data_IF_296360453289
#
_entry.id   IF_296360453289
#
_cell.length_a   1.000
_cell.length_b   1.000
_cell.length_c   1.000
_cell.angle_alpha   90.00
_cell.angle_beta   90.00
_cell.angle_gamma   90.00
#
_symmetry.space_group_name_H-M   'P 1'
#
loop_
_entity.id
_entity.type
_entity.pdbx_description
1 polymer ?
#
# COMPACT_ATOMS: atom_id res chain seq x y z
N UNK A 1 -4.18 22.08 1.02
CA UNK A 1 -3.73 23.49 0.03
C UNK A 1 -2.56 24.40 0.84
N UNK A 2 -3.41 25.11 1.84
CA UNK A 2 -3.01 26.11 2.65
C UNK A 2 -1.43 25.22 3.52
N UNK A 3 -1.50 24.63 4.61
CA UNK A 3 -0.98 23.86 5.27
C UNK A 3 0.34 23.17 4.02
N UNK A 4 -0.21 22.62 2.73
CA UNK A 4 1.06 22.02 1.67
C UNK A 4 1.65 23.67 1.37
N UNK A 5 1.38 24.66 1.15
CA UNK A 5 2.17 25.83 0.99
C UNK A 5 2.89 26.56 2.13
N UNK A 6 2.43 26.05 3.09
CA UNK A 6 3.16 26.64 4.75
C UNK A 6 4.51 25.78 4.72
N UNK A 7 4.29 24.63 4.73
CA UNK A 7 5.09 23.45 5.07
C UNK A 7 6.22 23.28 4.00
N UNK A 8 6.01 23.85 2.48
CA UNK A 8 6.54 23.31 1.12
C UNK A 8 7.72 24.80 1.95
N UNK A 9 7.24 25.87 1.87
CA UNK A 9 7.91 27.32 2.63
C UNK A 9 8.95 27.08 3.15
N UNK A 10 8.19 26.79 4.26
CA UNK A 10 9.12 26.73 6.17
C UNK A 10 9.96 25.62 5.61
N UNK A 11 10.26 24.66 4.72
CA UNK A 11 11.19 23.98 4.48
C UNK A 11 12.42 24.41 3.40
N UNK A 12 11.42 24.94 2.17
CA UNK A 12 12.72 25.56 1.64
C UNK A 12 13.59 27.25 2.60
N UNK A 13 13.08 27.97 3.11
CA UNK A 13 13.13 28.55 4.30
C UNK A 13 13.98 28.66 4.67
N UNK A 14 14.18 27.19 5.92
CA UNK A 14 14.81 26.29 6.20
C UNK A 14 16.17 26.09 6.04
N UNK A 15 16.29 25.81 4.50
CA UNK A 15 17.30 25.56 3.64
C UNK A 15 18.22 27.08 3.85
N UNK A 16 17.43 28.25 4.17
CA UNK A 16 18.55 29.46 3.89
C UNK A 16 17.86 29.58 2.32
N UNK A 17 17.28 29.46 1.67
CA UNK A 17 16.72 29.98 0.43
C UNK A 17 15.22 30.37 0.41
N UNK A 18 15.27 31.11 -0.40
CA UNK A 18 14.01 32.06 -0.98
C UNK A 18 13.27 31.70 -2.21
N UNK A 19 12.02 31.67 -2.35
CA UNK A 19 11.25 30.77 -2.90
C UNK A 19 9.92 32.47 -3.47
N UNK A 20 10.11 32.56 -4.58
CA UNK A 20 9.23 33.21 -5.42
C UNK A 20 7.83 32.56 -5.37
N UNK A 21 6.82 33.48 -5.15
CA UNK A 21 5.54 33.28 -4.58
C UNK A 21 4.84 32.32 -6.12
N UNK A 22 5.28 32.50 -7.10
CA UNK A 22 4.69 31.28 -8.21
C UNK A 22 5.00 30.43 -8.27
N UNK A 23 6.72 30.36 -7.77
CA UNK A 23 7.22 28.70 -8.04
C UNK A 23 6.63 28.26 -6.59
N UNK A 24 6.44 28.91 -5.60
CA UNK A 24 5.89 28.02 -4.08
C UNK A 24 4.64 27.45 -4.79
N UNK A 25 3.64 28.26 -5.00
CA UNK A 25 2.35 27.88 -5.38
C UNK A 25 2.17 26.78 -6.88
N UNK A 26 2.94 26.70 -7.89
CA UNK A 26 3.58 26.09 -8.74
C UNK A 26 3.81 24.83 -8.16
N UNK A 27 4.85 24.97 -6.96
CA UNK A 27 4.79 23.15 -6.16
C UNK A 27 3.84 22.94 -5.34
N UNK A 28 3.33 23.75 -4.73
CA UNK A 28 2.15 23.37 -3.87
C UNK A 28 0.65 22.78 -4.72
N UNK A 29 0.35 23.20 -6.08
CA UNK A 29 -0.55 23.02 -6.71
C UNK A 29 -0.50 21.62 -7.68
N UNK A 30 1.20 21.22 -7.89
CA UNK A 30 1.71 20.00 -8.93
C UNK A 30 1.61 19.01 -7.71
N UNK A 31 2.18 19.15 -6.51
CA UNK A 31 1.90 18.27 -5.57
C UNK A 31 0.20 17.69 -5.00
N UNK A 32 -0.39 18.92 -4.89
CA UNK A 32 -1.52 18.31 -4.50
C UNK A 32 -2.21 17.87 -6.05
N UNK A 33 -2.51 18.19 -7.15
CA UNK A 33 -3.06 17.61 -8.03
C UNK A 33 -2.31 16.51 -7.99
N UNK A 34 -0.94 16.07 -8.18
CA UNK A 34 -0.90 14.02 -8.51
C UNK A 34 -0.86 13.36 -7.22
N UNK A 35 -1.69 13.72 -5.86
CA UNK A 35 -1.95 13.19 -4.95
C UNK A 35 -3.62 13.39 -4.56
N UNK A 36 -4.23 13.69 -5.62
CA UNK A 36 -5.69 14.03 -5.43
C UNK A 36 -6.03 13.50 -6.59
N UNK A 37 -5.87 12.16 -7.62
CA UNK A 37 -6.46 11.01 -7.95
C UNK A 37 -7.46 10.50 -7.40
N UNK A 38 -8.42 10.42 -8.25
CA UNK A 38 -9.42 9.06 -7.82
C UNK A 38 -9.15 7.57 -7.29
N UNK A 39 -7.99 7.31 -7.79
CA UNK A 39 -7.07 5.75 -7.34
C UNK A 39 -6.27 6.10 -6.19
N UNK A 40 -6.13 7.18 -5.49
CA UNK A 40 -4.95 7.52 -4.72
C UNK A 40 -5.95 7.50 -3.37
N UNK A 41 -6.05 6.81 -2.72
CA UNK A 41 -6.92 6.41 -1.02
C UNK A 41 -6.14 6.47 0.35
N UNK A 42 -4.88 5.96 -0.11
CA UNK A 42 -3.74 5.28 1.11
C UNK A 42 -2.77 6.28 1.14
N UNK A 43 -1.99 6.51 -0.43
CA UNK A 43 -1.13 7.53 -1.22
C UNK A 43 -1.85 9.13 -1.43
N UNK A 44 -2.39 9.83 -0.66
CA UNK A 44 -2.89 10.93 -0.49
C UNK A 44 -2.30 12.24 0.09
N UNK A 45 -2.70 13.09 -0.05
CA UNK A 45 -2.22 14.67 0.60
C UNK A 45 -1.88 14.23 2.18
N UNK A 46 -2.91 13.46 2.76
CA UNK A 46 -2.79 13.19 3.90
C UNK A 46 -1.79 12.16 4.71
N UNK A 47 -1.35 11.40 3.94
CA UNK A 47 -0.15 10.58 3.82
C UNK A 47 1.15 11.17 4.04
N UNK A 48 1.25 12.08 3.57
CA UNK A 48 2.51 13.07 3.10
C UNK A 48 2.40 13.64 4.24
N UNK A 49 1.61 14.16 5.04
CA UNK A 49 1.66 15.01 6.29
C UNK A 49 2.04 13.44 7.28
N UNK A 50 1.41 12.58 7.45
CA UNK A 50 1.64 11.46 8.73
C UNK A 50 3.39 11.04 8.44
N UNK A 51 3.32 10.90 7.04
CA UNK A 51 4.95 10.88 6.28
C UNK A 51 5.95 11.67 7.13
N UNK A 52 5.70 13.06 6.85
CA UNK A 52 6.77 14.40 6.96
C UNK A 52 7.38 14.12 8.66
N UNK A 53 6.21 13.95 9.45
CA UNK A 53 6.19 13.68 10.65
C UNK A 53 6.66 15.13 11.41
N UNK A 54 6.69 15.58 12.75
CA UNK A 54 6.72 16.71 13.17
C UNK A 54 8.07 17.01 13.68
N UNK A 55 8.57 18.11 12.99
CA UNK A 55 10.12 18.33 13.46
C UNK A 55 11.34 17.75 12.44
N UNK A 56 10.64 17.60 11.51
CA UNK A 56 11.51 16.44 10.52
C UNK A 56 12.74 17.48 9.75
N UNK A 57 14.15 17.65 9.52
CA UNK A 57 14.68 18.43 8.66
C UNK A 57 14.33 18.59 7.18
N UNK A 58 14.39 20.58 6.86
CA UNK A 58 13.75 20.77 5.68
C UNK A 58 13.87 19.75 4.80
N UNK A 59 14.81 19.12 4.51
CA UNK A 59 15.25 17.80 3.18
C UNK A 59 14.63 16.94 3.27
N UNK A 60 14.56 16.20 4.56
CA UNK A 60 13.34 15.19 4.74
C UNK A 60 12.22 15.73 4.27
N UNK A 61 11.23 16.42 5.00
CA UNK A 61 9.74 17.47 4.65
C UNK A 61 10.04 17.41 3.04
N UNK A 62 11.11 17.68 2.47
CA UNK A 62 10.47 18.14 0.55
C UNK A 62 10.97 16.78 -0.04
N UNK A 63 11.42 15.63 0.66
CA UNK A 63 11.66 14.60 0.21
C UNK A 63 10.06 13.46 0.25
N UNK A 64 9.54 13.91 1.82
CA UNK A 64 8.01 13.46 2.21
C UNK A 64 7.15 13.99 1.08
N UNK A 65 7.04 15.42 0.83
CA UNK A 65 5.99 16.02 -0.18
C UNK A 65 6.47 15.52 -1.82
N UNK A 66 7.44 14.96 -1.76
CA UNK A 66 7.36 14.51 -3.18
C UNK A 66 7.40 12.47 -3.40
N UNK A 67 7.78 12.33 -2.61
CA UNK A 67 7.95 10.57 -2.62
C UNK A 67 6.88 9.99 -3.30
N UNK A 68 5.63 10.53 -3.39
CA UNK A 68 4.43 9.27 -3.90
C UNK A 68 3.51 10.57 -5.06
N UNK A 69 4.10 11.61 -5.61
CA UNK A 69 3.93 12.64 -6.76
C UNK A 69 3.39 11.69 -7.90
N UNK A 70 4.39 10.83 -8.21
CA UNK A 70 3.76 10.09 -9.34
C UNK A 70 3.71 8.47 -8.66
N UNK A 71 2.67 7.64 -9.20
CA UNK A 71 2.15 6.44 -9.30
C UNK A 71 1.79 5.38 -10.21
N UNK A 72 2.54 5.46 -11.23
CA UNK A 72 2.43 4.86 -12.42
C UNK A 72 0.97 4.14 -12.75
N UNK A 73 1.57 3.03 -12.14
CA UNK A 73 0.06 2.09 -12.52
C UNK A 73 -1.24 2.28 -11.89
N UNK A 74 -1.03 3.23 -10.26
CA UNK A 74 -2.18 3.82 -10.31
C UNK A 74 -3.01 4.65 -10.82
N UNK A 75 -2.26 5.57 -11.58
CA UNK A 75 -2.38 6.56 -11.79
C UNK A 75 -2.99 6.42 -13.57
N UNK A 76 -2.79 4.82 -14.24
CA UNK A 76 -2.83 4.51 -15.64
C UNK A 76 -1.95 5.42 -16.49
N UNK A 77 -0.39 5.89 -16.17
CA UNK A 77 0.39 6.17 -16.98
C UNK A 77 0.58 7.71 -16.14
N UNK A 78 1.56 8.47 -16.32
CA UNK A 78 1.91 9.67 -17.13
C UNK A 78 0.86 10.72 -17.76
N UNK A 79 0.25 11.95 -16.88
CA UNK A 79 -0.59 12.84 -17.59
C UNK A 79 -0.28 14.50 -16.99
N UNK A 80 -0.64 15.30 -18.17
CA UNK A 80 -1.09 16.64 -17.89
C UNK A 80 0.30 17.48 -17.46
N UNK A 81 0.60 17.74 -16.58
CA UNK A 81 2.05 18.29 -15.63
C UNK A 81 3.43 17.75 -16.04
N UNK A 82 2.82 16.29 -15.07
CA UNK A 82 3.53 15.58 -14.92
C UNK A 82 4.36 14.83 -16.06
N UNK A 83 3.57 14.43 -17.36
CA UNK A 83 3.89 14.32 -18.37
C UNK A 83 5.08 14.91 -19.09
N UNK A 84 5.00 16.13 -18.62
CA UNK A 84 5.65 17.47 -19.55
C UNK A 84 6.84 17.48 -19.16
N UNK A 85 6.63 17.48 -17.70
CA UNK A 85 7.96 17.62 -16.85
C UNK A 85 8.76 16.11 -16.91
N UNK A 86 8.19 14.78 -17.24
CA UNK A 86 9.24 13.59 -17.16
C UNK A 86 9.23 13.37 -18.74
N UNK A 87 9.11 14.23 -19.97
CA UNK A 87 9.53 14.04 -20.86
C UNK A 87 10.75 13.63 -21.37
N UNK A 88 10.84 12.61 -21.88
CA UNK A 88 12.01 12.07 -22.36
C UNK A 88 12.84 11.19 -20.75
N UNK A 89 11.84 10.83 -19.97
CA UNK A 89 12.52 9.77 -18.72
C UNK A 89 12.29 8.78 -19.01
N UNK A 90 11.00 8.64 -19.70
CA UNK A 90 10.46 6.99 -19.61
C UNK A 90 10.20 6.61 -20.99
N UNK A 91 9.94 5.33 -21.22
CA UNK A 91 9.29 4.81 -22.54
C UNK A 91 8.59 3.59 -22.49
N UNK A 92 7.54 3.35 -23.03
CA UNK A 92 6.95 2.10 -23.33
C UNK A 92 7.45 1.14 -23.74
N UNK A 93 8.28 0.30 -23.29
CA UNK A 93 8.62 -0.51 -23.59
C UNK A 93 7.74 -2.21 -23.74
N UNK A 94 8.34 -3.32 -24.88
CA UNK A 94 7.69 -4.67 -25.02
C UNK A 94 7.23 -5.19 -23.53
N UNK A 95 8.42 -5.08 -22.34
CA UNK A 95 8.03 -5.92 -21.28
C UNK A 95 7.29 -5.18 -20.00
N UNK A 96 7.49 -3.26 -20.19
CA UNK A 96 6.91 -2.52 -19.28
C UNK A 96 7.99 -1.18 -19.11
N UNK A 97 7.96 -0.49 -18.22
CA UNK A 97 8.04 0.79 -18.22
C UNK A 97 9.52 0.86 -18.81
N UNK A 98 10.51 1.56 -19.05
CA UNK A 98 11.68 1.46 -19.76
C UNK A 98 12.65 2.76 -19.47
N UNK A 99 13.49 2.99 -19.02
CA UNK A 99 14.89 3.58 -18.58
C UNK A 99 15.01 4.32 -19.82
N UNK A 100 14.65 5.23 -20.18
CA UNK A 100 15.21 6.14 -21.70
C UNK A 100 16.76 6.32 -21.38
N UNK A 101 17.68 6.46 -22.43
CA UNK A 101 19.01 6.21 -21.87
C UNK A 101 19.48 7.86 -21.46
N UNK A 102 20.48 7.98 -21.10
CA UNK A 102 20.37 8.95 -20.30
C UNK A 102 21.42 9.87 -21.48
N UNK A 103 20.29 10.94 -21.90
CA UNK A 103 21.14 12.08 -22.77
C UNK A 103 21.74 13.65 -22.06
N UNK A 104 21.69 14.47 -22.31
CA UNK A 104 22.33 15.46 -22.05
C UNK A 104 21.50 16.06 -20.60
N UNK A 105 20.74 15.00 -20.15
CA UNK A 105 20.03 15.61 -18.75
C UNK A 105 20.38 15.45 -17.68
N UNK A 106 21.71 15.81 -17.31
CA UNK A 106 22.68 15.72 -16.18
C UNK A 106 21.95 15.70 -14.30
N UNK A 107 20.45 16.02 -14.91
CA UNK A 107 19.77 16.09 -12.81
C UNK A 107 19.16 14.45 -12.97
N UNK A 108 18.66 14.07 -14.36
CA UNK A 108 18.25 12.53 -14.15
C UNK A 108 18.77 11.85 -14.43
N UNK A 109 20.13 11.85 -15.03
CA UNK A 109 21.05 10.69 -14.71
C UNK A 109 22.06 10.87 -13.38
N UNK A 110 21.88 11.73 -12.84
CA UNK A 110 22.12 12.20 -11.02
C UNK A 110 21.38 10.92 -10.45
N UNK A 111 19.76 11.37 -10.52
CA UNK A 111 18.62 10.34 -9.83
C UNK A 111 19.36 9.34 -10.38
N UNK A 112 19.29 8.77 -11.44
CA UNK A 112 18.91 7.12 -11.94
C UNK A 112 20.36 6.77 -10.72
N UNK A 113 21.36 7.30 -10.80
CA UNK A 113 22.66 6.69 -10.38
C UNK A 113 22.75 6.83 -8.48
N UNK A 114 22.13 7.55 -8.55
CA UNK A 114 21.70 7.37 -6.67
C UNK A 114 20.39 6.54 -6.50
N UNK A 115 19.70 5.97 -7.59
CA UNK A 115 18.81 4.59 -7.58
C UNK A 115 19.93 3.49 -8.38
N UNK A 116 20.93 3.58 -8.31
CA UNK A 116 21.72 2.68 -8.73
C UNK A 116 21.03 2.01 -10.20
N UNK A 117 20.48 2.83 -10.87
CA UNK A 117 19.65 2.99 -12.49
C UNK A 117 20.53 3.31 -13.63
N UNK A 118 20.26 1.77 -14.35
CA UNK A 118 20.99 2.16 -15.81
C UNK A 118 20.39 2.35 -17.13
N UNK A 119 20.60 3.38 -18.15
CA UNK A 119 19.80 4.14 -19.41
C UNK A 119 19.36 2.58 -20.13
N UNK A 120 18.47 1.94 -20.33
CA UNK A 120 17.52 1.41 -20.78
C UNK A 120 17.21 -0.27 -20.15
N UNK A 121 16.93 0.10 -18.85
CA UNK A 121 16.51 -1.07 -18.13
C UNK A 121 15.42 -1.06 -17.94
N UNK A 122 14.45 -2.09 -17.81
CA UNK A 122 13.05 -1.89 -17.50
C UNK A 122 12.78 -1.58 -15.69
N UNK A 123 12.12 -0.61 -15.76
CA UNK A 123 12.03 -0.37 -14.25
C UNK A 123 10.62 -0.89 -13.77
N UNK A 124 10.26 -1.45 -12.48
CA UNK A 124 9.71 -2.54 -11.82
C UNK A 124 8.67 -1.56 -10.85
N UNK A 125 7.61 -1.71 -10.76
CA UNK A 125 6.31 -0.85 -9.90
C UNK A 125 7.00 -1.47 -8.36
N UNK A 126 7.82 -2.48 -8.07
CA UNK A 126 8.37 -3.18 -6.74
C UNK A 126 9.68 -2.79 -6.69
N UNK A 127 10.61 -2.00 -7.58
CA UNK A 127 11.86 -1.64 -7.67
C UNK A 127 12.47 -0.39 -7.69
N UNK A 128 11.11 0.39 -7.53
CA UNK A 128 11.68 1.64 -7.26
C UNK A 128 10.98 2.67 -8.78
N UNK A 129 10.07 2.14 -9.46
CA UNK A 129 9.80 2.82 -10.44
C UNK A 129 8.95 4.05 -10.31
N UNK A 130 8.22 3.95 -9.21
CA UNK A 130 7.51 5.61 -8.56
C UNK A 130 8.26 6.48 -8.22
N UNK A 131 9.22 6.25 -7.47
CA UNK A 131 9.75 6.29 -6.20
C UNK A 131 11.16 7.29 -7.09
N UNK A 132 11.50 6.93 -8.01
CA UNK A 132 12.57 7.16 -8.91
C UNK A 132 11.84 8.41 -9.70
N UNK A 133 10.77 8.37 -10.54
CA UNK A 133 10.06 9.27 -11.13
C UNK A 133 9.58 10.62 -10.41
N UNK A 134 8.79 10.53 -9.02
CA UNK A 134 8.92 11.23 -8.16
C UNK A 134 10.04 12.36 -7.42
N UNK A 135 11.70 10.85 -7.32
CA UNK A 135 12.72 12.30 -7.60
C UNK A 135 13.23 12.79 -8.11
N UNK A 136 12.79 12.44 -10.12
CA UNK A 136 13.35 13.29 -10.96
C UNK A 136 12.26 14.37 -10.94
N UNK A 137 11.00 13.74 -10.96
CA UNK A 137 9.85 15.21 -10.74
C UNK A 137 10.30 16.19 -9.70
N UNK A 138 11.00 16.27 -8.36
CA UNK A 138 11.04 16.44 -7.37
C UNK A 138 12.43 17.55 -7.69
N UNK A 139 13.44 17.16 -9.07
CA UNK A 139 14.24 17.63 -9.36
C UNK A 139 14.32 18.64 -9.70
N UNK A 140 13.39 18.22 -11.18
CA UNK A 140 13.24 19.43 -12.18
C UNK A 140 12.29 20.49 -11.52
N UNK A 141 11.41 20.03 -10.58
CA UNK A 141 10.53 21.34 -10.27
C UNK A 141 11.76 22.03 -9.39
N UNK A 142 12.82 21.44 -8.48
CA UNK A 142 13.11 22.31 -7.58
C UNK A 142 13.95 22.81 -7.89
N UNK A 143 15.15 22.34 -9.20
CA UNK A 143 16.16 22.65 -9.77
C UNK A 143 16.71 23.99 -9.67
N UNK A 144 15.74 24.89 -9.89
CA UNK A 144 16.03 26.54 -9.81
C UNK A 144 15.92 27.14 -8.70
N UNK A 145 15.67 26.58 -7.54
CA UNK A 145 15.63 26.58 -6.22
C UNK A 145 16.79 26.11 -5.56
N UNK A 146 16.85 24.66 -5.16
CA UNK A 146 17.88 24.12 -4.68
C UNK A 146 19.11 23.63 -6.00
N UNK A 147 20.43 24.00 -4.55
CA UNK A 147 21.84 23.27 -5.09
C UNK A 147 21.31 21.61 -5.64
N UNK A 148 22.41 21.36 -6.75
CA UNK A 148 22.25 19.92 -6.75
C UNK A 148 22.49 18.77 -5.94
N UNK A 149 23.75 19.50 -4.83
CA UNK A 149 23.97 19.08 -2.85
C UNK A 149 22.65 18.50 -2.75
N UNK A 150 22.03 19.60 -2.51
CA UNK A 150 20.30 19.33 -1.43
C UNK A 150 19.42 18.47 -2.40
N UNK A 151 19.52 18.17 -4.27
CA UNK A 151 18.66 17.44 -4.76
C UNK A 151 18.94 16.30 -4.63
N UNK A 152 20.44 16.25 -4.82
CA UNK A 152 20.90 14.77 -4.25
C UNK A 152 20.74 13.82 -3.35
N UNK A 153 20.61 14.94 -2.04
CA UNK A 153 20.07 14.20 -0.79
C UNK A 153 18.29 13.97 -0.59
N UNK A 154 17.69 15.14 -1.17
CA UNK A 154 16.09 14.44 -1.61
C UNK A 154 15.89 13.20 -2.73
N UNK A 155 16.72 13.33 -3.44
CA UNK A 155 16.78 11.71 -4.12
C UNK A 155 17.33 10.62 -3.33
N UNK A 156 18.08 11.09 -2.49
CA UNK A 156 18.50 9.95 -1.37
C UNK A 156 17.09 8.88 -0.63
N UNK A 157 16.76 10.42 -0.09
CA UNK A 157 15.55 10.15 0.85
C UNK A 157 14.18 9.42 0.21
N UNK A 158 13.64 9.85 -1.14
CA UNK A 158 12.77 9.26 -2.15
C UNK A 158 13.25 7.94 -2.08
N UNK A 159 14.43 7.57 -2.52
CA UNK A 159 14.92 5.95 -3.14
C UNK A 159 14.64 5.21 -1.60
N UNK A 160 15.01 5.96 -0.50
CA UNK A 160 15.22 4.71 0.87
C UNK A 160 13.52 4.74 1.35
N UNK A 161 12.41 5.37 0.56
CA UNK A 161 10.98 4.89 0.48
C UNK A 161 10.65 3.71 -0.11
N UNK A 162 11.50 3.20 -1.20
CA UNK A 162 11.24 2.05 -2.07
C UNK A 162 10.97 0.55 -0.83
N UNK A 163 10.00 0.08 -0.31
CA UNK A 163 9.89 -0.56 0.65
C UNK A 163 10.29 -2.27 0.86
N UNK A 164 10.79 -2.76 2.06
CA UNK A 164 10.85 -3.99 2.03
C UNK A 164 12.45 -4.43 1.52
N UNK A 165 13.37 -3.72 1.16
CA UNK A 165 14.47 -3.80 0.94
C UNK A 165 15.21 -4.41 2.14
N UNK A 166 15.76 -5.14 2.20
CA UNK A 166 17.31 -5.60 3.30
C UNK A 166 18.32 -4.84 3.47
N UNK A 167 18.64 -4.86 4.49
CA UNK A 167 19.41 -3.75 5.58
C UNK A 167 20.71 -3.75 4.24
N UNK A 168 21.09 -4.13 3.98
CA UNK A 168 22.26 -4.01 2.63
C UNK A 168 21.74 -3.01 1.61
N UNK A 169 20.40 -2.57 1.65
CA UNK A 169 20.33 -1.97 0.85
C UNK A 169 20.74 -0.09 1.22
N UNK A 170 20.83 0.12 2.35
CA UNK A 170 20.87 1.22 2.78
C UNK A 170 22.86 1.40 2.56
N UNK A 171 23.51 0.49 3.57
CA UNK A 171 25.03 0.63 2.79
C UNK A 171 24.77 0.53 1.36
N UNK A 172 23.93 0.09 0.44
CA UNK A 172 24.44 0.29 -0.78
C UNK A 172 24.19 1.23 -1.83
N UNK A 173 23.09 2.30 -1.05
CA UNK A 173 22.56 3.63 -1.43
C UNK A 173 23.85 4.52 -0.90
N UNK A 174 24.45 4.18 0.51
CA UNK A 174 25.57 5.00 0.90
C UNK A 174 27.03 4.99 -0.21
N UNK A 175 27.24 3.61 -0.56
CA UNK A 175 28.10 3.73 -1.54
C UNK A 175 27.98 4.49 -3.01
N UNK A 176 26.72 4.34 -3.29
CA UNK A 176 26.06 4.72 -4.38
C UNK A 176 26.01 6.62 -4.27
N UNK A 177 26.20 7.24 -2.77
CA UNK A 177 26.37 8.40 -2.66
C UNK A 177 27.52 8.66 -2.57
N UNK A 178 28.11 8.05 -2.30
CA UNK A 178 30.02 8.55 -2.75
C UNK A 178 30.12 8.25 -4.22
N UNK A 179 29.99 7.73 -4.99
CA UNK A 179 30.10 7.94 -6.14
C UNK A 179 29.63 8.88 -6.79
N UNK A 180 28.07 9.48 -6.60
CA UNK A 180 27.56 10.01 -7.04
C UNK A 180 28.14 11.66 -6.67
N UNK A 181 28.41 11.74 -4.94
CA UNK A 181 29.37 12.90 -5.09
C UNK A 181 30.51 13.12 -5.33
N UNK A 182 31.25 12.62 -5.88
CA UNK A 182 32.71 12.80 -6.92
C UNK A 182 32.36 13.02 -8.45
N UNK A 183 30.75 12.37 -8.64
CA UNK A 183 30.83 12.69 -10.36
C UNK A 183 30.26 13.97 -10.37
N UNK A 184 30.01 13.98 -9.91
CA UNK A 184 28.84 15.38 -9.85
C UNK A 184 29.25 16.58 -8.83
N UNK A 185 30.37 16.41 -8.33
CA UNK A 185 31.58 17.31 -7.33
C UNK A 185 30.48 18.02 -6.15
N UNK A 186 29.96 16.86 -5.43
CA UNK A 186 28.67 17.73 -4.64
C UNK A 186 29.69 18.29 -3.40
N UNK A 187 31.04 17.94 -3.24
CA UNK A 187 31.70 17.72 -1.83
C UNK A 187 31.10 17.69 -1.07
N UNK A 188 30.61 16.42 -0.83
CA UNK A 188 29.96 15.69 0.82
C UNK A 188 30.92 14.96 0.97
N UNK A 189 31.10 15.27 2.63
CA UNK A 189 31.98 15.30 3.79
C UNK A 189 31.29 13.50 3.81
N UNK A 190 31.89 12.74 4.49
CA UNK A 190 31.78 11.36 4.85
C UNK A 190 30.83 11.43 6.48
N UNK A 191 30.75 12.36 7.03
CA UNK A 191 29.98 12.69 7.93
C UNK A 191 28.32 13.42 7.48
N UNK A 192 28.46 14.22 5.92
CA UNK A 192 26.94 14.53 5.15
C UNK A 192 26.60 13.53 4.65
N UNK A 193 26.76 12.29 4.50
CA UNK A 193 26.86 11.03 3.81
C UNK A 193 26.48 10.15 4.73
N UNK A 194 26.63 9.98 6.00
CA UNK A 194 26.16 9.30 6.69
C UNK A 194 24.53 10.04 6.90
N UNK A 195 24.98 11.31 7.03
CA UNK A 195 23.62 12.09 7.74
C UNK A 195 22.48 12.04 6.95
N UNK A 196 22.70 11.96 5.47
CA UNK A 196 22.07 12.22 4.42
C UNK A 196 21.25 10.77 4.41
N UNK A 197 22.02 9.45 4.50
CA UNK A 197 21.22 7.98 4.91
C UNK A 197 20.47 7.94 6.35
N UNK A 198 20.98 8.39 7.22
CA UNK A 198 20.21 8.81 8.62
C UNK A 198 18.61 9.24 8.56
N UNK A 199 18.98 10.36 7.59
CA UNK A 199 17.60 10.99 7.16
C UNK A 199 16.80 10.05 5.90
N UNK A 200 17.10 9.56 5.22
CA UNK A 200 16.62 8.77 4.25
C UNK A 200 16.25 7.43 5.48
N UNK A 201 16.81 6.56 5.74
CA UNK A 201 16.43 5.50 6.88
C UNK A 201 15.32 6.24 7.53
N UNK A 202 15.14 7.19 7.92
CA UNK A 202 14.04 7.49 8.95
C UNK A 202 12.91 8.38 8.37
N UNK A 203 13.09 8.56 6.95
CA UNK A 203 11.94 8.90 5.97
C UNK A 203 10.95 7.67 5.77
N UNK A 204 11.85 6.35 5.34
CA UNK A 204 11.31 5.26 5.66
C UNK A 204 11.14 4.49 6.48
N UNK A 205 11.14 4.55 7.56
CA UNK A 205 10.42 3.93 8.81
C UNK A 205 9.27 4.96 8.74
N UNK A 206 9.35 5.78 8.41
CA UNK A 206 7.76 6.82 8.88
C UNK A 206 6.84 6.12 7.62
N UNK A 207 7.51 6.46 6.37
CA UNK A 207 6.31 5.87 5.51
C UNK A 207 5.80 4.75 5.71
N UNK A 208 6.77 3.43 6.31
CA UNK A 208 6.01 1.98 6.91
C UNK A 208 5.70 2.11 7.84
N UNK A 209 5.37 3.28 8.80
CA UNK A 209 5.04 3.08 10.11
C UNK A 209 4.10 2.35 10.84
N UNK A 210 2.78 2.66 9.78
CA UNK A 210 1.49 1.74 9.87
C UNK A 210 1.72 0.29 10.51
N UNK A 211 2.57 -0.37 9.95
CA UNK A 211 2.85 -1.97 10.13
C UNK A 211 3.39 -1.78 12.24
N UNK A 212 3.94 -0.96 12.37
CA UNK A 212 4.03 -1.02 13.85
C UNK A 212 3.23 -0.64 14.80
N UNK A 213 1.64 0.28 14.08
CA UNK A 213 0.70 0.38 15.24
C UNK A 213 0.22 -0.44 16.43
N UNK A 214 0.49 0.12 17.66
CA UNK A 214 -0.32 -1.16 18.32
C UNK A 214 -1.36 -1.62 18.35
N UNK A 215 -2.35 -1.08 17.63
CA UNK A 215 -3.98 -1.66 17.38
C UNK A 215 -3.88 -2.48 16.24
N UNK A 216 -4.13 -3.77 16.06
CA UNK A 216 -4.23 -4.51 14.52
C UNK A 216 -4.95 -3.81 13.47
N UNK A 217 -5.95 -3.22 14.17
CA UNK A 217 -7.24 -2.58 13.68
C UNK A 217 -7.02 -1.91 12.84
N UNK A 218 -6.06 -0.25 13.39
CA UNK A 218 -5.56 0.61 13.09
C UNK A 218 -4.28 0.28 11.67
N UNK A 219 -3.97 -1.45 11.26
CA UNK A 219 -2.63 -1.50 10.88
C UNK A 219 -3.42 -1.85 9.78
N UNK A 220 -4.61 -3.04 9.75
CA UNK A 220 -5.64 -3.37 8.47
C UNK A 220 -6.40 -2.12 8.12
N UNK A 221 -7.02 -0.89 8.51
CA UNK A 221 -7.51 0.28 8.23
C UNK A 221 -6.64 1.05 6.71
N UNK A 222 -5.19 0.99 6.75
CA UNK A 222 -4.16 1.50 5.99
C UNK A 222 -4.45 0.06 4.99
N UNK A 223 -4.70 -1.08 5.49
CA UNK A 223 -4.42 -1.74 4.25
C UNK A 223 -5.82 -1.93 3.15
N UNK A 224 -6.82 -1.31 4.00
CA UNK A 224 -7.99 -1.30 3.04
C UNK A 224 -8.41 -0.38 2.90
N UNK A 225 -7.11 0.76 2.46
CA UNK A 225 -7.18 2.43 1.87
C UNK A 225 -6.59 1.62 0.90
N UNK A 226 -5.53 0.59 0.59
CA UNK A 226 -4.13 0.04 -0.12
C UNK A 226 -5.11 -0.57 -1.38
N UNK A 227 -6.15 -1.62 -1.24
CA UNK A 227 -6.57 -2.08 -1.95
C UNK A 227 -7.39 -1.90 -3.10
N UNK A 228 -8.29 -0.74 -2.94
CA UNK A 228 -8.63 0.53 -4.23
C UNK A 228 -6.98 0.56 -5.48
N UNK A 229 -6.56 0.79 -4.63
CA UNK A 229 -5.10 1.60 -5.55
C UNK A 229 -4.66 0.48 -6.67
N UNK A 230 -4.17 -0.61 -5.80
CA UNK A 230 -3.78 -2.04 -6.88
C UNK A 230 -5.01 -2.49 -7.04
N UNK A 231 -6.47 -3.00 -6.78
CA UNK A 231 -7.54 -3.40 -7.63
C UNK A 231 -8.19 -2.79 -8.52
N UNK A 232 -8.35 -2.03 -9.33
CA UNK A 232 -8.94 -1.51 -10.07
C UNK A 232 -10.45 -0.99 -10.25
N UNK A 233 -10.80 -2.89 -9.85
CA UNK A 233 -12.33 -2.65 -9.92
C UNK A 233 -13.30 -2.52 -8.32
N UNK A 234 -12.07 -2.74 -7.50
CA UNK A 234 -12.79 -1.88 -6.25
C UNK A 234 -12.48 -0.44 -5.65
N UNK A 235 -12.11 0.08 -7.13
CA UNK A 235 -12.27 2.01 -7.08
C UNK A 235 -14.03 2.23 -7.49
N UNK A 236 -14.64 1.34 -7.88
CA UNK A 236 -16.23 1.67 -7.77
C UNK A 236 -16.55 0.91 -6.74
N UNK A 237 -17.88 1.66 -5.87
CA UNK A 237 -18.09 1.48 -4.78
C UNK A 237 -18.81 -0.07 -4.80
N UNK A 238 -19.96 -0.15 -5.74
CA UNK A 238 -20.93 -1.13 -5.77
C UNK A 238 -20.56 -2.12 -7.19
N UNK A 239 -19.68 -1.97 -8.00
CA UNK A 239 -20.03 -2.89 -9.36
C UNK A 239 -19.03 -3.96 -9.42
N UNK A 240 -18.11 -4.41 -8.09
CA UNK A 240 -17.07 -5.39 -8.39
C UNK A 240 -17.67 -6.65 -8.01
N UNK A 241 -16.77 -7.37 -8.93
CA UNK A 241 -17.63 -8.88 -8.54
C UNK A 241 -17.37 -9.53 -7.63
N UNK A 242 -17.85 -10.86 -6.93
CA UNK A 242 -17.09 -11.65 -6.41
C UNK A 242 -15.56 -11.85 -6.09
N UNK A 243 -15.54 -12.40 -7.58
CA UNK A 243 -13.96 -13.38 -8.35
C UNK A 243 -13.22 -11.74 -7.93
N UNK A 244 -13.61 -10.83 -8.36
CA UNK A 244 -12.78 -9.44 -8.42
C UNK A 244 -12.46 -9.18 -6.83
N UNK A 245 -13.46 -9.26 -6.04
CA UNK A 245 -12.93 -9.22 -4.68
C UNK A 245 -11.96 -10.22 -3.81
N UNK A 246 -12.07 -11.79 -4.34
CA UNK A 246 -12.00 -13.01 -3.92
C UNK A 246 -10.53 -12.51 -4.50
N UNK A 247 -9.90 -12.58 -5.59
CA UNK A 247 -8.78 -12.17 -6.20
C UNK A 247 -7.87 -10.81 -5.11
N UNK A 248 -8.64 -10.14 -5.21
CA UNK A 248 -7.67 -8.68 -3.95
C UNK A 248 -7.38 -9.24 -2.75
N UNK A 249 -8.70 -10.02 -1.78
CA UNK A 249 -8.07 -10.37 -0.30
C UNK A 249 -6.86 -11.55 -0.91
N UNK A 250 -7.39 -12.32 -1.90
CA UNK A 250 -6.14 -13.69 -2.23
C UNK A 250 -4.76 -12.72 -2.32
N UNK A 251 -4.33 -11.89 -2.74
CA UNK A 251 -3.05 -11.23 -3.33
C UNK A 251 -2.69 -10.29 -1.92
N UNK A 252 -3.84 -9.89 -1.21
CA UNK A 252 -3.04 -9.38 0.26
C UNK A 252 -2.52 -10.44 1.28
N UNK A 253 -3.47 -11.40 1.07
CA UNK A 253 -3.00 -12.68 1.86
C UNK A 253 -1.54 -13.17 2.07
N UNK A 254 -1.94 -13.44 0.47
CA UNK A 254 -0.36 -14.11 0.40
C UNK A 254 0.87 -12.84 0.68
N UNK A 255 0.46 -11.10 0.50
CA UNK A 255 1.87 -10.68 0.28
C UNK A 255 1.98 -10.68 2.38
N UNK A 256 0.80 -10.51 3.05
CA UNK A 256 1.23 -10.45 4.25
C UNK A 256 1.80 -11.83 4.82
N UNK A 257 1.48 -13.13 3.85
CA UNK A 257 2.24 -14.40 4.40
C UNK A 257 3.39 -14.37 3.92
N UNK A 258 4.01 -13.37 3.09
CA UNK A 258 5.51 -13.66 2.26
C UNK A 258 6.38 -12.53 2.90
N UNK A 259 5.84 -11.56 3.43
CA UNK A 259 6.27 -10.21 3.73
C UNK A 259 7.13 -10.52 5.20
N UNK A 260 8.71 -10.73 5.45
CA UNK A 260 9.31 -11.29 6.33
C UNK A 260 9.55 -10.05 7.22
N UNK A 261 8.88 -9.49 8.38
CA UNK A 261 8.51 -8.54 9.14
C UNK A 261 10.57 -7.78 9.67
N UNK A 262 11.25 -8.47 9.21
CA UNK A 262 12.81 -8.29 9.87
C UNK A 262 12.91 -7.00 8.51
N UNK A 263 12.51 -7.23 7.05
CA UNK A 263 12.56 -6.07 6.48
C UNK A 263 11.75 -4.62 6.32
N UNK A 264 11.10 -4.99 7.08
CA UNK A 264 10.01 -3.75 7.20
C UNK A 264 10.95 -2.59 7.56
N UNK A 265 11.31 -2.46 8.96
CA UNK A 265 12.12 -0.79 9.25
C UNK A 265 13.34 -1.42 8.90
N UNK A 266 14.18 -0.33 8.79
CA UNK A 266 15.79 0.15 8.37
C UNK A 266 16.33 0.45 9.29
N UNK A 267 17.72 0.20 9.31
CA UNK A 267 18.68 1.03 10.16
C UNK A 267 19.81 0.80 9.55
N UNK A 268 20.48 2.50 9.87
CA UNK A 268 22.21 2.37 9.37
C UNK A 268 22.59 2.81 10.18
N UNK A 269 24.08 2.00 10.62
CA UNK A 269 24.78 2.20 11.16
C UNK A 269 24.37 3.06 13.04
N UNK A 270 23.84 2.32 13.28
CA UNK A 270 22.68 1.98 14.95
C UNK A 270 21.77 3.03 14.60
N UNK A 271 21.58 3.41 13.38
CA UNK A 271 20.30 4.94 13.32
C UNK A 271 19.23 4.23 12.76
N UNK A 272 17.74 3.87 13.28
CA UNK A 272 17.54 3.80 14.70
C UNK A 272 18.24 3.28 15.80
N UNK A 273 18.08 3.32 17.15
CA UNK A 273 18.97 2.28 17.77
C UNK A 273 18.27 0.93 17.45
N UNK A 274 19.03 -0.24 17.80
CA UNK A 274 18.75 -1.82 17.21
C UNK A 274 17.46 -1.97 18.52
N UNK A 275 17.49 -1.46 19.77
CA UNK A 275 16.28 -1.93 20.29
C UNK A 275 14.50 -0.89 19.98
N UNK A 276 15.01 -0.25 19.40
CA UNK A 276 14.00 0.61 18.85
C UNK A 276 13.59 -0.15 17.51
N UNK A 277 14.23 -0.70 16.96
CA UNK A 277 13.79 -1.68 15.45
C UNK A 277 13.72 -2.68 16.06
N UNK A 278 14.22 -3.48 16.49
CA UNK A 278 13.92 -4.78 17.43
C UNK A 278 12.42 -4.33 17.86
N UNK A 279 11.85 -2.98 18.42
CA UNK A 279 10.58 -3.29 19.14
C UNK A 279 9.36 -3.04 18.07
N UNK A 280 9.54 -2.27 16.80
CA UNK A 280 9.24 -1.78 16.30
C UNK A 280 8.74 -3.37 15.35
N UNK A 281 9.72 -4.04 14.58
CA UNK A 281 9.93 -5.36 14.08
C UNK A 281 9.06 -6.71 14.99
N UNK A 282 9.38 -6.39 16.10
CA UNK A 282 8.12 -7.40 17.20
C UNK A 282 6.47 -7.28 16.91
N UNK A 283 6.45 -5.72 16.48
CA UNK A 283 5.00 -5.11 16.41
C UNK A 283 5.09 -5.21 14.82
N UNK A 284 5.52 -5.42 14.07
CA UNK A 284 5.35 -5.86 12.51
C UNK A 284 4.71 -7.09 12.27
N UNK A 285 5.51 -7.56 12.94
CA UNK A 285 5.17 -9.54 13.23
C UNK A 285 3.96 -9.56 13.54
N UNK A 286 3.35 -9.37 14.72
CA UNK A 286 2.47 -9.47 15.58
C UNK A 286 1.08 -8.85 14.12
N UNK A 287 1.14 -8.18 13.73
CA UNK A 287 0.14 -7.34 12.90
C UNK A 287 -0.13 -8.03 11.50
N UNK A 288 1.30 -8.25 10.97
CA UNK A 288 1.24 -9.19 10.21
C UNK A 288 0.54 -10.87 10.11
N UNK A 289 1.24 -11.30 11.64
CA UNK A 289 0.70 -12.50 11.53
C UNK A 289 -1.11 -12.36 12.03
N UNK A 290 -1.58 -11.63 12.78
CA UNK A 290 -3.28 -11.28 12.70
C UNK A 290 -3.53 -11.03 11.42
N UNK A 291 -3.11 -10.20 11.16
CA UNK A 291 -3.22 -9.29 9.65
C UNK A 291 -3.74 -10.82 8.76
N UNK A 292 -2.83 -11.82 8.48
CA UNK A 292 -2.17 -12.88 8.08
C UNK A 292 -3.90 -14.03 8.26
N UNK A 293 -4.28 -14.12 9.94
CA UNK A 293 -5.20 -15.55 9.88
C UNK A 293 -6.91 -14.39 9.45
N UNK A 294 -6.89 -13.41 9.70
CA UNK A 294 -7.89 -11.99 9.37
C UNK A 294 -8.40 -12.47 7.73
N UNK A 295 -7.53 -12.22 7.21
CA UNK A 295 -7.39 -12.29 5.84
C UNK A 295 -7.79 -13.71 5.12
N UNK A 296 -7.16 -14.51 5.79
CA UNK A 296 -7.33 -16.13 5.55
C UNK A 296 -8.78 -16.44 6.09
N UNK A 297 -9.10 -16.27 6.80
CA UNK A 297 -11.06 -16.09 7.49
C UNK A 297 -11.70 -15.65 6.40
N UNK A 298 -11.32 -14.62 6.04
CA UNK A 298 -11.96 -13.93 4.90
C UNK A 298 -11.62 -14.74 3.30
N UNK A 299 -10.78 -15.06 3.14
CA UNK A 299 -10.12 -15.45 2.35
C UNK A 299 -10.85 -17.00 1.87
N UNK A 300 -11.20 -17.82 2.85
CA UNK A 300 -11.92 -19.10 2.74
C UNK A 300 -13.56 -18.42 2.83
N UNK A 301 -14.23 -17.48 3.35
CA UNK A 301 -15.24 -17.43 3.02
C UNK A 301 -15.65 -16.39 1.81
N UNK A 302 -14.93 -15.62 0.96
CA UNK A 302 -15.01 -15.48 -0.31
C UNK A 302 -14.69 -16.23 -1.50
N UNK A 303 -14.59 -17.69 -1.34
CA UNK A 303 -13.52 -18.67 -1.70
C UNK A 303 -15.51 -19.64 -1.66
N UNK A 304 -15.87 -19.68 -0.47
CA UNK A 304 -16.89 -20.09 -0.43
C UNK A 304 -18.06 -19.43 -1.37
N UNK A 305 -18.52 -18.49 -1.02
CA UNK A 305 -19.10 -17.14 -2.01
C UNK A 305 -19.28 -17.83 -3.25
N UNK A 306 -18.18 -17.56 -3.96
CA UNK A 306 -17.54 -18.23 -4.90
C UNK A 306 -17.34 -18.89 -6.04
N UNK A 307 -17.57 -20.43 -4.78
CA UNK A 307 -17.65 -21.81 -5.20
C UNK A 307 -19.73 -21.55 -5.74
N UNK A 308 -20.08 -21.43 -4.59
CA UNK A 308 -21.86 -21.38 -4.97
C UNK A 308 -21.97 -20.72 -5.60
N UNK A 309 -21.51 -19.39 -5.95
CA UNK A 309 -21.68 -18.48 -7.19
C UNK A 309 -21.25 -19.21 -8.95
N UNK A 310 -20.15 -19.98 -8.79
CA UNK A 310 -19.53 -20.46 -10.04
C UNK A 310 -21.16 -22.08 -10.30
N UNK A 311 -20.68 -22.47 -9.16
CA UNK A 311 -22.45 -23.48 -9.45
C UNK A 311 -23.76 -23.14 -10.01
N UNK A 312 -23.67 -22.11 -9.19
CA UNK A 312 -25.54 -21.64 -9.61
C UNK A 312 -25.24 -20.41 -10.63
N UNK A 313 -24.54 -20.20 -11.37
CA UNK A 313 -24.81 -18.74 -12.25
C UNK A 313 -23.88 -18.28 -12.54
N UNK A 314 -22.53 -18.62 -11.99
CA UNK A 314 -21.11 -17.99 -12.89
C UNK A 314 -21.22 -16.92 -11.99
N UNK A 315 -19.90 -15.82 -12.26
CA UNK A 315 -19.53 -14.58 -11.66
C UNK A 315 -20.79 -13.71 -11.56
N UNK A 316 -20.76 -12.69 -10.03
CA UNK A 316 -21.89 -11.82 -10.13
C UNK A 316 -21.59 -10.62 -9.23
N UNK A 317 -21.90 -9.46 -9.19
CA UNK A 317 -21.55 -8.52 -8.37
C UNK A 317 -21.72 -8.85 -6.94
N UNK A 318 -20.88 -8.49 -5.99
CA UNK A 318 -20.82 -8.85 -4.50
C UNK A 318 -22.11 -8.57 -3.88
N UNK A 319 -22.85 -7.45 -4.10
CA UNK A 319 -24.03 -7.44 -3.15
C UNK A 319 -24.97 -7.73 -3.62
N UNK A 320 -25.13 -8.96 -4.52
CA UNK A 320 -26.19 -9.74 -4.49
C UNK A 320 -26.48 -11.16 -3.49
N UNK A 321 -24.79 -11.14 -3.27
CA UNK A 321 -24.92 -12.45 -2.27
C UNK A 321 -25.00 -11.67 -0.46
N UNK A 322 -24.30 -10.82 -0.34
CA UNK A 322 -23.72 -9.70 0.83
C UNK A 322 -24.67 -9.07 1.30
N UNK A 323 -25.45 -8.21 0.19
CA UNK A 323 -26.35 -6.92 0.26
C UNK A 323 -25.45 -5.99 -0.16
N UNK A 324 -26.46 -4.89 0.27
CA UNK A 324 -25.71 -3.58 -0.12
C UNK A 324 -24.74 -2.73 1.06
N UNK A 325 -24.27 -1.56 0.68
CA UNK A 325 -23.50 -0.88 1.59
C UNK A 325 -24.82 0.09 2.58
N UNK A 326 -24.82 0.54 3.52
CA UNK A 326 -25.56 1.07 3.63
C UNK A 326 -25.35 2.82 3.33
N UNK A 327 -26.88 3.19 3.21
CA UNK A 327 -27.24 4.47 2.76
C UNK A 327 -27.25 5.48 3.59
N UNK A 328 -27.40 6.78 3.27
CA UNK A 328 -28.21 7.54 4.38
C UNK A 328 -30.30 7.32 4.28
N UNK A 329 -30.72 7.14 4.88
CA UNK A 329 -31.93 6.99 5.29
C UNK A 329 -32.45 5.65 4.28
N UNK A 330 -31.62 4.49 3.77
CA UNK A 330 -31.07 2.93 3.74
C UNK A 330 -30.65 2.35 4.28
N UNK A 331 -31.62 1.35 5.34
CA UNK A 331 -30.76 0.00 5.53
C UNK A 331 -30.90 -0.89 4.89
N UNK A 332 -30.11 -1.65 3.49
CA UNK A 332 -30.29 -2.74 3.29
C UNK A 332 -30.73 -4.06 4.18
N UNK A 333 -30.92 -5.16 3.34
CA UNK A 333 -31.19 -6.20 3.63
C UNK A 333 -29.88 -6.99 3.52
N UNK A 334 -29.44 -7.82 4.61
CA UNK A 334 -27.58 -8.18 4.30
C UNK A 334 -27.67 -9.98 5.23
N UNK A 335 -26.69 -10.22 4.34
CA UNK A 335 -26.54 -11.94 4.46
C UNK A 335 -26.81 -11.97 5.84
N UNK A 336 -25.69 -11.55 6.89
CA UNK A 336 -25.73 -11.87 8.00
C UNK A 336 -27.04 -12.32 8.58
N UNK A 337 -28.07 -11.55 8.76
CA UNK A 337 -29.02 -11.14 9.51
C UNK A 337 -30.01 -12.70 9.15
N UNK A 338 -29.43 -13.38 8.55
CA UNK A 338 -30.06 -15.03 7.53
C UNK A 338 -29.64 -16.04 8.26
N UNK A 339 -28.14 -15.73 8.55
CA UNK A 339 -27.32 -16.62 9.17
C UNK A 339 -27.41 -16.75 10.86
N UNK A 340 -27.74 -18.45 11.52
CA UNK A 340 -27.94 -18.51 12.64
C UNK A 340 -26.50 -17.94 13.63
N UNK A 341 -27.15 -17.87 15.02
CA UNK A 341 -25.80 -17.08 15.86
C UNK A 341 -24.76 -18.83 16.37
N UNK A 342 -23.66 -18.28 16.50
CA UNK A 342 -22.51 -19.80 16.09
C UNK A 342 -23.36 -20.19 17.82
N UNK A 343 -23.22 -21.40 17.80
CA UNK A 343 -23.58 -22.11 18.78
C UNK A 343 -22.69 -22.50 20.18
N UNK A 344 -20.95 -22.42 19.61
CA UNK A 344 -19.83 -22.47 20.00
C UNK A 344 -18.80 -22.26 19.36
N UNK A 345 -17.74 -21.96 20.14
CA UNK A 345 -16.27 -21.19 18.89
C UNK A 345 -15.32 -22.74 19.54
N UNK A 346 -14.89 -22.71 18.34
CA UNK A 346 -13.90 -23.97 17.77
C UNK A 346 -13.09 -23.19 18.83
N UNK A 347 -12.19 -24.38 19.88
CA UNK A 347 -10.87 -24.38 20.80
C UNK A 347 -10.10 -23.13 20.10
N UNK A 348 -9.10 -23.54 18.86
CA UNK A 348 -8.10 -22.83 18.07
C UNK A 348 -9.13 -20.91 17.21
N UNK A 349 -9.77 -20.77 18.11
CA UNK A 349 -10.49 -19.47 17.60
C UNK A 349 -10.00 -18.53 18.18
N UNK A 350 -9.01 -17.68 18.10
CA UNK A 350 -8.03 -16.76 18.47
C UNK A 350 -9.55 -15.51 18.74
N UNK A 351 -9.41 -14.66 19.76
CA UNK A 351 -10.13 -13.34 20.29
C UNK A 351 -10.13 -12.37 20.12
N UNK A 352 -8.90 -12.30 18.91
CA UNK A 352 -7.90 -11.10 18.50
C UNK A 352 -8.87 -11.23 16.85
N UNK A 353 -8.36 -12.03 16.82
CA UNK A 353 -8.91 -12.19 14.60
C UNK A 353 -10.16 -12.48 14.69
N UNK A 354 -11.32 -13.10 15.65
CA UNK A 354 -12.68 -12.74 15.89
C UNK A 354 -12.97 -11.13 16.16
N UNK A 355 -12.68 -10.96 17.06
CA UNK A 355 -12.94 -9.66 17.23
C UNK A 355 -12.71 -8.39 15.86
N UNK A 356 -11.53 -8.73 15.34
CA UNK A 356 -11.22 -8.29 14.47
C UNK A 356 -12.44 -8.47 13.01
N UNK A 357 -12.98 -9.36 12.58
CA UNK A 357 -13.88 -10.20 11.72
C UNK A 357 -15.48 -9.85 12.55
N UNK A 358 -15.65 -9.65 13.75
CA UNK A 358 -17.16 -9.21 14.15
C UNK A 358 -17.14 -8.14 14.34
N UNK A 359 -16.48 -7.34 14.82
CA UNK A 359 -16.67 -5.86 15.19
C UNK A 359 -15.88 -4.86 14.29
N UNK A 360 -14.82 -5.17 13.79
CA UNK A 360 -14.59 -4.72 12.55
C UNK A 360 -13.19 -3.87 12.46
N UNK A 361 -12.81 -3.30 11.47
CA UNK A 361 -11.63 -2.30 11.52
C UNK A 361 -11.86 -0.58 12.14
N UNK A 362 -11.61 -0.04 12.37
CA UNK A 362 -11.58 1.43 12.68
C UNK A 362 -12.25 2.10 12.10
N UNK A 363 -11.91 2.09 10.69
CA UNK A 363 -13.18 2.68 9.70
C UNK A 363 -13.56 2.00 8.76
N UNK A 364 -14.80 2.42 8.08
CA UNK A 364 -15.41 1.67 6.79
C UNK A 364 -14.45 2.26 5.96
N UNK A 365 -14.75 1.53 4.65
CA UNK A 365 -13.88 1.64 3.52
C UNK A 365 -15.36 2.21 2.68
N UNK A 366 -14.98 2.82 1.70
CA UNK A 366 -16.04 3.69 0.33
C UNK A 366 -16.46 2.17 -0.10
N UNK A 367 -15.83 1.10 -0.06
CA UNK A 367 -16.33 0.25 -1.04
C UNK A 367 -16.67 -1.62 -0.06
N UNK A 368 -16.35 -0.84 1.25
CA UNK A 368 -16.01 -2.51 2.03
C UNK A 368 -16.83 -2.23 3.34
N UNK A 369 -17.41 -2.86 4.28
CA UNK A 369 -17.88 -2.54 5.84
C UNK A 369 -16.51 -2.66 6.36
N UNK A 370 -16.36 -2.36 7.30
CA UNK A 370 -15.65 -2.16 8.48
C UNK A 370 -15.44 -3.64 9.43
N UNK A 371 -16.84 -4.65 9.55
CA UNK A 371 -16.30 -5.74 9.62
C UNK A 371 -17.37 -6.96 8.65
N UNK A 372 -16.75 -8.13 9.24
CA UNK A 372 -16.85 -9.35 7.99
C UNK A 372 -18.04 -10.46 8.87
N UNK A 373 -19.30 -10.18 8.81
CA UNK A 373 -20.18 -10.70 10.18
C UNK A 373 -20.19 -12.15 9.34
N UNK A 374 -20.17 -12.40 7.92
CA UNK A 374 -20.48 -13.69 7.03
C UNK A 374 -18.70 -14.32 7.91
N UNK A 375 -17.30 -13.73 7.54
CA UNK A 375 -16.35 -14.46 8.08
C UNK A 375 -16.25 -14.83 9.95
N UNK A 376 -16.93 -13.69 10.41
CA UNK A 376 -16.93 -13.87 11.67
C UNK A 376 -17.46 -15.35 11.95
N UNK A 377 -18.80 -16.13 11.44
CA UNK A 377 -19.50 -16.91 11.64
C UNK A 377 -18.81 -18.16 11.43
N UNK A 378 -18.31 -17.89 10.05
CA UNK A 378 -17.25 -19.14 9.69
C UNK A 378 -16.18 -19.37 10.58
N UNK A 379 -15.60 -18.34 10.93
CA UNK A 379 -14.01 -18.15 12.07
C UNK A 379 -14.45 -18.82 13.03
N UNK A 380 -15.60 -18.23 14.07
CA UNK A 380 -16.27 -19.14 15.32
C UNK A 380 -15.97 -20.01 15.23
N UNK A 381 -16.54 -21.08 13.73
CA UNK A 381 -16.95 -22.18 13.67
C UNK A 381 -15.72 -23.45 13.35
N UNK A 382 -15.04 -22.69 12.75
CA UNK A 382 -13.56 -23.62 12.00
C UNK A 382 -12.43 -22.82 12.73
N UNK A 383 -12.28 -21.84 13.84
CA UNK A 383 -10.70 -21.28 14.18
C UNK A 383 -9.45 -21.63 13.34
N UNK A 384 -8.77 -21.11 13.98
CA UNK A 384 -7.48 -21.23 13.10
C UNK A 384 -7.53 -22.51 12.60
N UNK A 385 -7.40 -23.39 13.08
CA UNK A 385 -6.83 -24.85 12.41
C UNK A 385 -7.55 -24.96 11.18
N UNK A 386 -9.12 -24.66 11.52
CA UNK A 386 -10.21 -25.29 10.39
C UNK A 386 -9.71 -24.42 9.08
N UNK A 387 -9.70 -23.18 9.37
CA UNK A 387 -9.04 -22.29 8.24
C UNK A 387 -7.80 -22.53 7.50
N UNK A 388 -6.75 -23.00 8.63
CA UNK A 388 -5.37 -23.50 7.98
C UNK A 388 -5.46 -24.53 6.68
N UNK A 389 -6.15 -25.62 7.17
CA UNK A 389 -6.46 -26.78 6.69
C UNK A 389 -6.91 -26.61 5.58
N UNK A 390 -8.07 -25.58 5.74
CA UNK A 390 -8.71 -25.42 4.12
C UNK A 390 -7.98 -24.77 3.23
N UNK A 391 -7.09 -23.35 3.93
CA UNK A 391 -6.14 -22.85 3.06
C UNK A 391 -5.34 -23.55 2.31
N UNK A 392 -4.45 -24.76 3.14
CA UNK A 392 -2.98 -25.44 2.95
C UNK A 392 -3.55 -26.53 1.83
N UNK A 393 -4.75 -26.85 1.69
CA UNK A 393 -5.43 -28.30 0.92
C UNK A 393 -6.38 -27.98 -0.40
N UNK A 394 -7.49 -26.99 0.04
CA UNK A 394 -8.58 -26.70 -0.83
C UNK A 394 -8.50 -26.16 -2.00
N UNK A 395 -8.74 -26.66 -3.06
CA UNK A 395 -8.21 -25.97 -4.62
C UNK A 395 -8.98 -24.47 -4.77
N UNK A 396 -8.38 -23.78 -5.41
CA UNK A 396 -8.96 -22.38 -5.52
C UNK A 396 -10.30 -22.82 -6.21
N UNK A 397 -11.48 -21.94 -6.23
CA UNK A 397 -12.53 -22.45 -6.76
C UNK A 397 -12.67 -21.49 -8.54
N UNK A 398 -11.96 -21.79 -9.48
CA UNK A 398 -11.45 -21.29 -10.29
C UNK A 398 -12.47 -21.87 -11.34
N UNK A 399 -12.95 -22.93 -11.49
CA UNK A 399 -14.02 -23.48 -12.48
C UNK A 399 -15.22 -24.32 -11.56
N UNK A 400 -15.67 -25.35 -12.36
CA UNK A 400 -16.91 -25.58 -11.62
C UNK A 400 -16.61 -27.04 -10.97
N UNK A 401 -15.62 -27.58 -11.26
CA UNK A 401 -14.70 -29.00 -10.74
C UNK A 401 -14.48 -28.26 -9.76
N UNK A 402 -13.26 -27.83 -9.79
CA UNK A 402 -12.48 -26.96 -8.83
C UNK A 402 -13.63 -26.52 -7.33
N UNK A 403 -14.53 -25.74 -7.97
CA UNK A 403 -15.60 -25.44 -6.83
C UNK A 403 -16.07 -26.56 -6.27
N UNK A 404 -16.62 -27.35 -6.74
CA UNK A 404 -17.15 -28.42 -6.32
C UNK A 404 -16.55 -28.97 -5.18
N UNK A 405 -15.18 -29.64 -5.46
CA UNK A 405 -13.42 -29.64 -4.74
C UNK A 405 -13.90 -29.48 -3.46
N UNK A 406 -13.58 -27.75 -3.86
CA UNK A 406 -13.39 -27.04 -2.61
C UNK A 406 -14.52 -27.11 -1.84
N UNK A 407 -16.12 -27.31 -1.68
CA UNK A 407 -16.78 -26.83 -0.63
C UNK A 407 -16.77 -28.41 0.25
N UNK A 408 -15.91 -29.71 -0.36
CA UNK A 408 -15.87 -31.09 0.22
C UNK A 408 -14.93 -30.39 1.66
N UNK A 409 -14.16 -29.41 1.23
CA UNK A 409 -13.48 -29.05 2.41
C UNK A 409 -13.61 -28.42 3.56
N UNK A 410 -14.68 -27.81 2.68
CA UNK A 410 -15.84 -27.02 4.10
C UNK A 410 -16.91 -28.31 5.24
N UNK A 411 -17.04 -27.81 6.39
CA UNK A 411 -17.89 -28.58 6.47
C UNK A 411 -19.43 -28.28 5.93
N UNK A 412 -20.13 -29.57 5.89
CA UNK A 412 -21.49 -29.56 4.97
C UNK A 412 -22.92 -28.52 5.94
N UNK A 413 -22.71 -28.61 7.03
CA UNK A 413 -23.45 -28.15 7.56
C UNK A 413 -23.25 -26.42 6.94
N UNK A 414 -22.23 -25.91 7.16
CA UNK A 414 -21.61 -24.43 7.38
C UNK A 414 -22.16 -23.94 5.80
N UNK A 415 -21.71 -25.05 4.86
CA UNK A 415 -21.63 -24.59 3.27
C UNK A 415 -23.62 -24.89 3.29
N UNK A 416 -24.58 -25.79 3.42
CA UNK A 416 -25.58 -25.36 3.57
C UNK A 416 -26.47 -24.33 4.29
N UNK A 417 -25.84 -24.00 6.11
CA UNK A 417 -25.96 -22.49 6.49
C UNK A 417 -25.86 -21.05 5.66
N UNK A 418 -24.90 -21.10 4.86
CA UNK A 418 -24.50 -20.18 3.77
C UNK A 418 -25.39 -19.98 2.46
N UNK A 419 -25.66 -21.13 2.03
CA UNK A 419 -26.32 -21.49 0.77
C UNK A 419 -27.34 -20.86 1.20
N UNK A 420 -27.99 -21.18 2.37
CA UNK A 420 -29.83 -21.24 2.59
C UNK A 420 -30.07 -19.72 2.92
N UNK A 421 -28.72 -19.31 3.74
CA UNK A 421 -28.51 -17.76 3.75
C UNK A 421 -28.52 -16.85 2.63
N UNK A 422 -27.55 -17.56 1.58
CA UNK A 422 -27.87 -16.40 0.35
C UNK A 422 -29.06 -17.04 -0.37
N UNK A 423 -29.76 -18.10 -0.69
CA UNK A 423 -30.95 -18.21 -0.94
C UNK A 423 -31.92 -17.27 -0.96
N UNK A 424 -32.26 -16.83 0.86
CA UNK A 424 -32.77 -15.47 1.08
C UNK A 424 -32.47 -14.35 1.09
N UNK A 425 -31.28 -14.01 0.54
CA UNK A 425 -30.82 -12.70 0.18
C UNK A 425 -31.43 -12.28 -1.32
N UNK A 426 -31.55 -13.43 -2.58
CA UNK A 426 -31.95 -13.12 -4.07
C UNK A 426 -33.70 -12.65 -3.41
N UNK A 427 -34.47 -12.84 -2.30
CA UNK A 427 -35.59 -12.81 -2.27
C UNK A 427 -35.79 -11.09 -1.89
N UNK A 428 -34.86 -10.57 -1.55
CA UNK A 428 -34.85 -8.99 -1.18
C UNK A 428 -34.32 -8.10 -2.22
N UNK A 429 -34.11 -9.24 -3.38
CA UNK A 429 -33.36 -8.11 -4.95
C UNK A 429 -34.28 -8.49 -5.93
N UNK A 430 -35.48 -9.26 -5.80
CA UNK A 430 -36.45 -9.44 -6.86
C UNK A 430 -37.40 -8.39 -7.28
#
# INVERSE_FOLDING_TARGET
MQRLISTLHGAIEGLGVDIGEPDLEFCAVLIHASMSGRGRSFHSIKHVFDVQGHGADPLTTLAALFHDTVYYQVDGGLSGKRAMLLDGVVRDGESGVVLANEGDDELTAMVAAVFGFDGGQVLSPFGGLNEFLSAVLAGRVLSSILSLRQLCQVAACIEATIPFRGKSSYDALYERLQGVSSTYALALSDEELVAAIHRAVELANRDVANFAFPEVAWFLDNTWKLLPESNVPLRHQTTYTIFEYNSAIHKMHEFFGFLDPKVVFASFRGVPEPACVEHLTSRARHNLDVGHRYLGAKKVTMSLLMALARLTGGDAPLALFMGDLPEVGFTPQRLEMFLPQPKAFAASCDPEVFALLAVGRRSESTFDLRNSPLSAHLYASLGDDGVAAILGEAPLPDDVEMSSKFLEFVPAWLCREVALACARMVDTRA
#
